data_IF_521902536560
#
_entry.id   IF_521902536560
#
_cell.length_a   1.000
_cell.length_b   1.000
_cell.length_c   1.000
_cell.angle_alpha   90.00
_cell.angle_beta   90.00
_cell.angle_gamma   90.00
#
_symmetry.space_group_name_H-M   'P 1'
#
loop_
_entity.id
_entity.type
_entity.pdbx_description
1 polymer ?
#
# COMPACT_ATOMS: atom_id res chain seq x y z
N UNK A 1 -34.35 -7.63 -14.64
CA UNK A 1 -33.04 -6.71 -15.02
C UNK A 1 -33.75 -5.33 -13.91
N UNK A 2 -32.71 -4.68 -13.67
CA UNK A 2 -32.94 -2.90 -12.87
C UNK A 2 -32.91 -2.24 -13.43
N UNK A 3 -32.48 -2.51 -15.05
CA UNK A 3 -31.84 -1.25 -15.85
C UNK A 3 -33.45 -0.72 -16.11
N UNK A 4 -32.97 0.82 -16.34
CA UNK A 4 -34.01 1.79 -16.64
C UNK A 4 -35.03 2.28 -15.04
N UNK A 5 -34.18 1.63 -14.08
CA UNK A 5 -34.41 2.27 -12.59
C UNK A 5 -33.93 3.22 -11.97
N UNK A 6 -34.57 4.18 -11.46
CA UNK A 6 -34.43 5.39 -10.47
C UNK A 6 -33.99 4.79 -9.28
N UNK A 7 -32.84 4.66 -8.61
CA UNK A 7 -32.41 4.18 -7.37
C UNK A 7 -31.51 5.22 -6.47
N UNK A 8 -31.93 5.15 -5.42
CA UNK A 8 -30.66 5.32 -4.40
C UNK A 8 -30.03 4.60 -3.49
N UNK A 9 -28.63 5.13 -3.49
CA UNK A 9 -28.05 4.09 -2.67
C UNK A 9 -26.63 5.19 -2.19
N UNK A 10 -26.02 4.48 -0.98
CA UNK A 10 -24.93 5.32 -0.41
C UNK A 10 -23.46 4.10 -0.39
N UNK A 11 -22.69 5.01 -0.72
CA UNK A 11 -21.38 4.00 -0.09
C UNK A 11 -20.15 4.97 -0.36
N UNK A 12 -19.04 4.76 -0.18
CA UNK A 12 -17.89 5.43 -0.29
C UNK A 12 -16.81 5.71 -1.64
N UNK A 13 -17.03 6.91 -1.92
CA UNK A 13 -15.74 7.15 -2.90
C UNK A 13 -14.39 6.12 -3.12
N UNK A 14 -14.35 4.81 -3.74
CA UNK A 14 -13.12 4.47 -3.67
C UNK A 14 -11.78 4.56 -4.51
N UNK A 15 -12.57 5.50 -5.65
CA UNK A 15 -11.62 6.28 -6.66
C UNK A 15 -12.46 7.00 -7.32
N UNK A 16 -12.28 8.78 -6.98
CA UNK A 16 -12.92 9.86 -7.86
C UNK A 16 -12.88 9.88 -9.45
N UNK A 17 -13.73 10.16 -10.10
CA UNK A 17 -13.62 11.14 -11.86
C UNK A 17 -12.38 11.82 -11.37
N UNK A 18 -11.93 12.12 -12.56
CA UNK A 18 -10.75 12.68 -12.98
C UNK A 18 -9.12 12.06 -13.10
N UNK A 19 -9.48 10.44 -12.42
CA UNK A 19 -8.39 9.57 -11.80
C UNK A 19 -7.54 8.87 -13.41
N UNK A 20 -8.95 7.94 -13.46
CA UNK A 20 -9.06 6.78 -14.61
C UNK A 20 -9.42 7.49 -15.90
N UNK A 21 -10.04 8.61 -15.86
CA UNK A 21 -10.84 8.91 -16.90
C UNK A 21 -10.85 10.54 -16.59
N UNK A 22 -10.57 11.45 -17.49
CA UNK A 22 -10.29 12.52 -17.59
C UNK A 22 -11.02 13.91 -18.65
N UNK A 23 -11.84 13.03 -18.91
CA UNK A 23 -12.49 13.78 -20.60
C UNK A 23 -14.47 13.48 -19.47
N UNK A 24 -14.66 12.54 -18.99
CA UNK A 24 -15.83 12.73 -18.07
C UNK A 24 -16.15 12.09 -16.73
N UNK A 25 -16.86 11.59 -16.08
CA UNK A 25 -17.05 11.03 -14.76
C UNK A 25 -17.17 9.83 -15.47
N UNK A 26 -15.92 9.06 -14.32
CA UNK A 26 -16.06 7.36 -14.11
C UNK A 26 -15.10 7.00 -12.86
N UNK A 27 -16.28 7.20 -12.16
CA UNK A 27 -16.06 7.18 -10.30
C UNK A 27 -16.30 5.60 -9.83
N UNK A 28 -15.92 5.59 -9.09
CA UNK A 28 -16.24 4.07 -8.22
C UNK A 28 -16.66 4.12 -6.80
N UNK A 29 -17.81 3.14 -6.48
CA UNK A 29 -18.50 3.40 -5.15
C UNK A 29 -17.95 2.27 -4.93
N UNK A 30 -17.68 1.45 -3.26
CA UNK A 30 -18.19 0.89 -2.75
C UNK A 30 -18.43 0.63 -1.33
N UNK A 31 -19.47 -0.59 -1.12
CA UNK A 31 -20.89 -0.43 0.13
C UNK A 31 -19.84 -1.25 1.31
N UNK A 32 -20.61 -1.75 2.10
CA UNK A 32 -20.42 -3.06 3.07
C UNK A 32 -20.32 -4.21 2.17
N UNK A 33 -20.97 -4.28 1.45
CA UNK A 33 -20.99 -5.63 0.67
C UNK A 33 -20.03 -6.25 0.07
N UNK A 34 -18.96 -5.00 0.01
CA UNK A 34 -17.77 -5.36 -0.32
C UNK A 34 -17.27 -5.66 -2.17
N UNK A 35 -18.64 -5.25 -2.89
CA UNK A 35 -18.90 -4.98 -4.15
C UNK A 35 -18.40 -3.29 -4.68
N UNK A 36 -18.22 -3.31 -5.76
CA UNK A 36 -18.10 -1.76 -6.04
C UNK A 36 -19.26 -1.99 -7.40
N UNK A 37 -19.40 -0.58 -7.56
CA UNK A 37 -20.09 0.06 -8.84
C UNK A 37 -20.03 1.15 -9.34
N UNK A 38 -19.48 1.53 -10.20
CA UNK A 38 -19.38 2.72 -11.16
C UNK A 38 -20.85 3.85 -11.59
N UNK A 39 -20.07 4.77 -11.30
CA UNK A 39 -20.29 6.29 -11.25
C UNK A 39 -20.43 6.60 -13.12
N UNK A 40 -21.05 6.89 -13.60
CA UNK A 40 -21.01 7.14 -14.70
C UNK A 40 -21.66 8.80 -14.86
N UNK A 41 -20.85 9.69 -15.81
CA UNK A 41 -21.67 11.02 -16.60
C UNK A 41 -20.87 11.38 -17.77
N UNK A 42 -21.28 11.44 -18.88
CA UNK A 42 -20.72 12.66 -19.44
C UNK A 42 -19.63 14.23 -19.83
N UNK A 43 -20.33 14.42 -18.04
CA UNK A 43 -19.42 15.39 -17.58
C UNK A 43 -18.58 14.87 -16.75
N UNK A 44 -17.46 15.99 -16.78
CA UNK A 44 -16.47 15.85 -15.55
C UNK A 44 -16.91 15.91 -14.35
N UNK A 45 -17.36 15.67 -13.08
CA UNK A 45 -17.66 15.85 -11.94
C UNK A 45 -16.41 15.26 -10.98
N UNK A 46 -15.59 16.98 -10.44
CA UNK A 46 -14.48 17.00 -9.39
C UNK A 46 -14.98 17.39 -8.16
N UNK A 47 -16.41 16.95 -7.62
CA UNK A 47 -17.15 17.89 -6.41
C UNK A 47 -16.37 16.38 -5.42
N UNK A 48 -16.39 15.57 -5.49
CA UNK A 48 -16.26 14.49 -4.34
C UNK A 48 -14.90 13.85 -4.60
N UNK A 49 -14.49 13.20 -3.65
CA UNK A 49 -13.28 12.87 -3.58
C UNK A 49 -12.94 11.47 -3.13
N UNK A 50 -12.05 10.74 -3.29
CA UNK A 50 -11.74 8.89 -2.19
C UNK A 50 -11.96 9.57 -0.95
N UNK A 51 -12.78 8.52 -0.29
CA UNK A 51 -13.27 8.48 1.30
C UNK A 51 -14.04 9.40 1.73
N UNK A 52 -14.87 10.22 0.38
CA UNK A 52 -16.10 10.68 0.47
C UNK A 52 -17.60 9.69 0.76
N UNK A 53 -18.02 9.91 1.80
CA UNK A 53 -19.07 8.76 2.21
C UNK A 53 -20.48 9.55 1.22
N UNK A 54 -20.92 9.12 0.12
CA UNK A 54 -22.06 9.72 -0.83
C UNK A 54 -23.31 9.26 -0.56
N UNK A 55 -24.46 9.93 -1.16
CA UNK A 55 -26.06 9.07 -1.21
C UNK A 55 -26.13 9.45 -2.73
N UNK A 56 -26.43 8.48 -3.62
CA UNK A 56 -26.59 9.21 -5.14
C UNK A 56 -27.69 8.36 -5.45
N UNK A 57 -28.53 9.28 -6.36
CA UNK A 57 -29.53 9.10 -7.08
C UNK A 57 -29.39 8.69 -8.36
N UNK A 58 -29.54 7.44 -8.80
CA UNK A 58 -29.15 7.43 -10.39
C UNK A 58 -30.05 6.36 -11.16
N UNK A 59 -29.82 6.42 -12.67
CA UNK A 59 -30.68 5.24 -12.73
C UNK A 59 -30.12 4.72 -13.27
N UNK A 60 -29.93 3.16 -13.12
CA UNK A 60 -29.51 1.93 -13.37
C UNK A 60 -29.27 1.97 -15.23
N UNK A 61 -28.10 1.67 -15.29
CA UNK A 61 -27.85 1.32 -17.11
C UNK A 61 -27.01 0.33 -17.01
N UNK A 62 -26.37 -0.44 -18.46
CA UNK A 62 -25.65 -1.09 -18.47
C UNK A 62 -24.93 -1.02 -19.91
N UNK A 63 -23.38 -0.86 -19.57
CA UNK A 63 -22.68 -0.92 -20.94
C UNK A 63 -21.85 -1.56 -20.99
N UNK A 64 -22.07 -2.44 -22.11
CA UNK A 64 -20.82 -3.72 -22.80
C UNK A 64 -21.31 -4.57 -21.59
N UNK A 65 -22.35 -5.21 -21.08
CA UNK A 65 -22.59 -6.51 -20.65
C UNK A 65 -22.41 -6.27 -19.27
N UNK A 66 -21.93 -4.74 -18.52
CA UNK A 66 -22.16 -4.29 -16.88
C UNK A 66 -22.15 -3.20 -16.57
N UNK A 67 -23.18 -3.43 -15.22
CA UNK A 67 -24.04 -2.78 -15.08
C UNK A 67 -23.42 -1.09 -14.63
N UNK A 68 -23.67 0.00 -14.90
CA UNK A 68 -23.11 1.36 -14.49
C UNK A 68 -24.63 2.23 -14.08
N UNK A 69 -24.23 3.10 -13.00
CA UNK A 69 -25.29 4.15 -12.39
C UNK A 69 -24.97 5.34 -13.16
N UNK A 70 -25.68 5.60 -14.12
CA UNK A 70 -25.98 7.11 -14.39
C UNK A 70 -26.90 8.01 -13.31
N UNK A 71 -25.59 8.88 -12.83
CA UNK A 71 -26.17 9.51 -11.44
C UNK A 71 -27.02 11.20 -11.46
N UNK A 72 -27.97 11.29 -11.52
CA UNK A 72 -28.31 12.44 -11.78
C UNK A 72 -28.16 13.68 -10.36
N UNK A 73 -27.91 13.17 -9.04
CA UNK A 73 -27.35 13.64 -8.11
C UNK A 73 -26.78 12.96 -7.16
N UNK A 74 -25.29 13.71 -6.37
CA UNK A 74 -24.47 13.25 -5.43
C UNK A 74 -24.24 14.05 -3.71
N UNK A 75 -24.70 13.40 -2.90
CA UNK A 75 -24.94 14.44 -1.62
C UNK A 75 -23.73 13.73 -1.18
N UNK A 76 -23.24 14.62 -0.41
CA UNK A 76 -21.92 14.49 0.53
C UNK A 76 -22.06 13.96 2.06
N UNK A 77 -22.50 12.68 2.51
CA UNK A 77 -22.56 12.29 3.67
C UNK A 77 -21.77 12.82 4.99
N UNK A 78 -20.32 12.02 4.39
CA UNK A 78 -19.09 12.62 5.16
C UNK A 78 -18.05 12.77 4.62
N UNK A 79 -17.01 13.73 4.65
CA UNK A 79 -15.56 13.63 4.29
C UNK A 79 -14.85 13.09 5.11
N UNK A 80 -13.46 11.93 4.23
CA UNK A 80 -12.82 11.05 5.19
C UNK A 80 -13.43 9.94 5.60
N UNK A 81 -14.11 9.00 5.25
CA UNK A 81 -14.54 8.11 6.00
C UNK A 81 -13.62 6.92 5.35
N UNK A 82 -13.51 5.79 5.61
CA UNK A 82 -12.83 4.67 5.71
C UNK A 82 -12.69 3.94 4.37
N UNK A 83 -12.29 4.35 3.21
CA UNK A 83 -12.31 3.19 2.10
C UNK A 83 -12.32 1.76 2.42
N UNK A 84 -13.15 1.57 1.94
CA UNK A 84 -13.28 0.00 2.03
C UNK A 84 -12.11 -0.65 0.89
N UNK A 85 -11.96 -1.79 1.25
CA UNK A 85 -11.15 -2.78 0.13
C UNK A 85 -10.93 -4.14 0.60
N UNK A 86 -11.11 -4.80 -0.66
CA UNK A 86 -11.28 -6.78 -0.44
C UNK A 86 -9.49 -6.94 -1.11
N UNK A 87 -9.48 -7.41 0.46
CA UNK A 87 -7.70 -8.60 0.23
C UNK A 87 -7.99 -9.22 -0.18
N UNK A 88 -7.18 -10.22 -1.26
CA UNK A 88 -7.75 -11.21 -1.57
C UNK A 88 -6.72 -11.73 -2.48
N UNK A 89 -6.37 -12.97 -2.79
CA UNK A 89 -5.52 -13.63 -3.70
C UNK A 89 -5.40 -13.31 -5.04
N UNK A 90 -4.50 -13.35 -5.74
CA UNK A 90 -4.23 -13.19 -7.41
C UNK A 90 -5.57 -14.06 -8.17
N UNK A 91 -5.70 -15.26 -7.02
CA UNK A 91 -6.35 -16.56 -7.96
C UNK A 91 -7.91 -15.68 -7.63
N UNK A 92 -7.82 -15.64 -6.52
CA UNK A 92 -9.79 -14.86 -6.53
C UNK A 92 -10.08 -14.01 -7.30
N UNK A 93 -9.27 -12.95 -7.22
CA UNK A 93 -9.30 -12.26 -8.24
C UNK A 93 -9.07 -12.16 -9.87
N UNK A 94 -8.30 -13.09 -10.23
CA UNK A 94 -9.10 -13.72 -11.29
C UNK A 94 -9.70 -14.35 -11.54
N UNK A 95 -10.97 -14.87 -10.94
CA UNK A 95 -12.18 -15.16 -10.89
C UNK A 95 -13.15 -13.97 -11.99
N UNK A 96 -12.73 -12.97 -12.28
CA UNK A 96 -13.57 -12.18 -12.78
C UNK A 96 -14.80 -11.19 -11.89
N UNK A 97 -15.01 -11.21 -10.46
CA UNK A 97 -15.98 -11.25 -9.97
C UNK A 97 -15.97 -9.97 -9.00
N UNK A 98 -14.89 -9.17 -9.60
CA UNK A 98 -14.10 -8.04 -8.94
C UNK A 98 -14.54 -6.86 -9.78
N UNK A 99 -14.99 -6.82 -11.03
CA UNK A 99 -15.51 -5.88 -11.92
C UNK A 99 -15.90 -4.49 -10.57
N UNK A 100 -15.28 -2.93 -11.58
CA UNK A 100 -15.23 -1.78 -10.30
C UNK A 100 -15.35 -2.00 -8.70
N UNK A 101 -14.70 -3.27 -8.27
CA UNK A 101 -14.25 -3.39 -6.70
C UNK A 101 -13.03 -3.29 -6.44
N UNK A 102 -13.06 -1.97 -5.62
CA UNK A 102 -11.54 -1.84 -4.74
C UNK A 102 -10.90 -2.68 -3.98
N UNK A 103 -9.99 -3.40 -4.76
CA UNK A 103 -9.37 -4.38 -4.33
C UNK A 103 -8.11 -4.57 -3.58
N UNK A 104 -7.44 -5.19 -2.87
CA UNK A 104 -5.98 -5.37 -2.38
C UNK A 104 -5.07 -6.73 -2.91
N UNK A 105 -4.29 -6.86 -3.99
CA UNK A 105 -3.94 -7.98 -3.79
C UNK A 105 -1.82 -7.81 -3.66
N UNK A 106 -1.13 -8.82 -3.62
CA UNK A 106 0.18 -8.43 -3.26
C UNK A 106 0.72 -9.89 -4.25
N UNK A 107 2.50 -9.86 -4.71
CA UNK A 107 2.93 -10.55 -5.26
C UNK A 107 4.16 -10.39 -5.86
N UNK A 108 5.02 -10.97 -6.57
CA UNK A 108 6.09 -10.55 -7.22
C UNK A 108 6.11 -10.10 -8.65
N UNK A 109 6.42 -9.26 -9.37
CA UNK A 109 6.51 -8.49 -10.03
C UNK A 109 7.40 -9.46 -11.28
N UNK A 110 7.15 -9.80 -12.24
CA UNK A 110 7.42 -10.90 -13.14
C UNK A 110 7.20 -10.41 -14.03
N UNK A 111 6.95 -9.43 -14.88
CA UNK A 111 7.24 -9.03 -16.10
C UNK A 111 6.67 -7.14 -15.89
N UNK A 112 7.03 -5.76 -16.85
CA UNK A 112 7.04 -4.76 -16.84
C UNK A 112 7.25 -4.65 -18.36
N UNK A 113 6.01 -3.67 -18.71
CA UNK A 113 5.74 -2.78 -20.40
C UNK A 113 5.82 -1.47 -19.94
N UNK A 114 6.23 -0.49 -19.79
CA UNK A 114 5.88 0.69 -20.14
C UNK A 114 5.75 1.47 -21.71
N UNK A 115 4.65 3.15 -21.24
CA UNK A 115 4.30 3.30 -22.11
C UNK A 115 4.82 3.37 -23.67
N UNK A 116 4.14 3.29 -24.53
CA UNK A 116 4.97 3.39 -25.97
C UNK A 116 3.95 4.03 -26.84
N UNK A 117 4.26 4.74 -27.90
CA UNK A 117 3.20 4.90 -29.33
C UNK A 117 1.93 5.82 -28.47
N UNK A 118 0.90 5.23 -29.09
CA UNK A 118 -0.57 5.19 -28.69
C UNK A 118 -0.78 4.52 -27.21
N UNK A 119 0.13 3.84 -26.78
CA UNK A 119 -0.12 3.52 -25.34
C UNK A 119 -0.22 4.19 -24.37
N UNK A 120 -1.48 4.48 -23.70
CA UNK A 120 -1.26 5.70 -22.57
C UNK A 120 -0.95 4.62 -20.83
N UNK A 121 -0.09 3.96 -20.81
CA UNK A 121 0.06 3.42 -19.51
C UNK A 121 1.04 1.93 -19.50
N UNK A 122 1.42 2.14 -18.56
CA UNK A 122 2.16 0.81 -17.95
C UNK A 122 1.35 -0.71 -17.57
N UNK A 123 1.87 -1.91 -18.27
CA UNK A 123 1.59 -2.98 -17.88
C UNK A 123 2.37 -3.64 -16.97
N UNK A 124 2.23 -4.15 -15.76
CA UNK A 124 3.31 -4.74 -15.04
C UNK A 124 2.41 -6.10 -14.50
N UNK A 125 2.60 -7.48 -14.39
CA UNK A 125 2.40 -8.51 -14.14
C UNK A 125 2.92 -8.98 -12.95
N UNK A 126 1.82 -9.64 -12.34
CA UNK A 126 2.07 -9.80 -10.44
C UNK A 126 2.20 -11.25 -10.32
N UNK A 127 2.96 -11.84 -9.94
CA UNK A 127 2.55 -13.40 -9.60
C UNK A 127 2.46 -13.02 -7.87
N UNK A 128 1.82 -14.32 -7.78
CA UNK A 128 1.80 -14.80 -6.24
C UNK A 128 2.16 -15.89 -5.99
N UNK A 129 2.17 -16.41 -4.79
CA UNK A 129 2.98 -17.92 -4.70
C UNK A 129 2.40 -18.56 -5.02
N UNK A 130 1.38 -18.95 -5.38
CA UNK A 130 0.38 -20.00 -6.30
C UNK A 130 0.74 -20.20 -7.54
N UNK A 131 1.48 -19.11 -7.61
CA UNK A 131 2.06 -18.60 -9.49
C UNK A 131 1.25 -18.50 -10.13
N UNK A 132 0.09 -18.13 -9.80
CA UNK A 132 -1.24 -17.12 -10.44
C UNK A 132 -0.54 -15.83 -11.15
N UNK A 133 -1.20 -15.53 -12.20
CA UNK A 133 -0.45 -14.54 -12.67
C UNK A 133 -1.64 -13.02 -13.05
N UNK A 134 -1.65 -11.78 -13.05
CA UNK A 134 -2.38 -10.66 -13.12
C UNK A 134 -1.64 -9.61 -13.64
N UNK A 135 -2.65 -8.55 -14.30
CA UNK A 135 -1.94 -7.21 -14.70
C UNK A 135 -2.21 -6.18 -13.84
N UNK A 136 -1.42 -5.73 -13.47
CA UNK A 136 -1.60 -4.37 -13.21
C UNK A 136 -1.30 -3.07 -13.81
N UNK A 137 -2.04 -1.83 -14.32
CA UNK A 137 -2.69 -1.04 -15.32
C UNK A 137 -2.42 -0.28 -14.74
N UNK A 138 -1.17 0.47 -14.69
CA UNK A 138 -0.83 2.43 -14.48
C UNK A 138 -1.31 2.93 -15.39
N UNK A 139 -2.65 4.01 -15.36
CA UNK A 139 -2.78 4.99 -16.44
C UNK A 139 -1.70 6.10 -16.07
N UNK A 140 -1.35 6.92 -17.75
CA UNK A 140 -0.99 7.88 -17.70
C UNK A 140 -1.54 8.98 -16.79
N UNK A 141 -3.03 8.85 -17.08
CA UNK A 141 -3.92 9.41 -16.95
C UNK A 141 -3.96 10.01 -15.55
N UNK A 142 -3.55 9.18 -14.64
CA UNK A 142 -3.16 8.98 -13.20
C UNK A 142 -2.40 10.10 -12.77
N UNK A 143 -1.02 10.27 -13.12
CA UNK A 143 -0.02 11.23 -13.14
C UNK A 143 0.37 10.32 -11.93
N UNK A 144 0.63 8.97 -11.94
CA UNK A 144 1.34 8.47 -10.55
C UNK A 144 2.51 7.79 -10.84
N UNK A 145 3.27 7.51 -12.39
CA UNK A 145 4.62 7.01 -12.84
C UNK A 145 4.79 7.66 -14.00
N UNK A 146 4.12 8.15 -15.21
CA UNK A 146 4.10 8.74 -16.12
C UNK A 146 3.20 9.83 -16.60
N UNK A 147 3.42 10.65 -17.31
CA UNK A 147 2.46 11.96 -17.85
C UNK A 147 1.66 11.43 -19.09
N UNK A 148 1.04 12.17 -19.52
CA UNK A 148 -0.26 12.09 -20.42
C UNK A 148 1.51 11.99 -21.73
N UNK A 149 2.51 12.56 -21.76
CA UNK A 149 3.56 12.47 -22.97
C UNK A 149 4.15 10.84 -23.21
N UNK A 150 4.18 10.33 -21.87
CA UNK A 150 4.80 8.95 -21.79
C UNK A 150 6.37 9.05 -20.96
N UNK A 151 6.40 10.25 -20.07
CA UNK A 151 7.72 10.58 -19.33
C UNK A 151 7.21 10.43 -18.36
N UNK A 152 8.58 9.59 -17.61
CA UNK A 152 8.51 8.88 -16.57
C UNK A 152 8.34 10.39 -15.70
N UNK A 153 7.96 10.23 -14.62
CA UNK A 153 7.72 11.63 -13.66
C UNK A 153 8.01 10.92 -12.33
N UNK A 154 7.68 9.78 -11.93
CA UNK A 154 8.40 9.04 -10.31
C UNK A 154 8.83 8.61 -10.27
N UNK A 155 10.72 8.66 -10.04
CA UNK A 155 11.76 8.04 -10.05
C UNK A 155 11.42 6.92 -9.03
N UNK A 156 10.86 7.13 -7.76
CA UNK A 156 10.64 6.51 -6.22
C UNK A 156 9.89 5.27 -6.61
N UNK A 157 8.38 5.44 -7.22
CA UNK A 157 7.75 4.24 -8.02
C UNK A 157 8.24 3.31 -8.74
N UNK A 158 9.28 4.28 -9.87
CA UNK A 158 9.91 3.60 -10.68
C UNK A 158 10.96 2.36 -9.97
N UNK A 159 11.77 2.82 -9.48
CA UNK A 159 12.22 1.83 -8.50
C UNK A 159 11.95 0.77 -7.83
N UNK A 160 10.78 1.35 -7.14
CA UNK A 160 9.29 -0.32 -6.97
C UNK A 160 8.94 -1.21 -7.94
N UNK A 161 8.96 -0.30 -8.77
CA UNK A 161 7.77 -1.30 -9.88
C UNK A 161 8.96 -2.00 -11.17
N UNK A 162 10.28 -2.72 -10.24
CA UNK A 162 11.33 -3.34 -11.22
C UNK A 162 11.14 -4.64 -11.26
N UNK A 163 11.23 -6.03 -12.13
CA UNK A 163 10.95 -7.12 -12.32
C UNK A 163 11.69 -7.54 -11.11
N UNK A 164 11.35 -8.58 -10.26
CA UNK A 164 12.03 -8.88 -9.31
C UNK A 164 11.18 -8.71 -7.71
N UNK A 165 10.63 -7.36 -7.52
CA UNK A 165 9.82 -6.87 -6.51
C UNK A 165 9.04 -7.55 -6.38
N UNK A 166 8.75 -7.49 -4.78
CA UNK A 166 7.67 -7.77 -4.22
C UNK A 166 6.32 -6.63 -3.99
N UNK A 167 5.50 -6.35 -4.27
CA UNK A 167 4.39 -5.89 -3.78
C UNK A 167 2.97 -5.60 -3.66
N UNK A 168 2.46 -4.86 -3.00
CA UNK A 168 1.19 -4.99 -2.50
C UNK A 168 0.59 -3.64 -3.14
N UNK A 169 -1.27 -4.47 -4.13
CA UNK A 169 -1.24 -2.83 -4.51
C UNK A 169 -2.98 -2.84 -4.41
N UNK A 170 -3.18 -1.95 -4.01
CA UNK A 170 -5.07 -1.67 -3.97
C UNK A 170 -5.24 -0.83 -5.27
N UNK A 171 -6.33 -1.20 -6.07
CA UNK A 171 -7.17 -0.77 -6.89
C UNK A 171 -8.13 -1.54 -7.34
N UNK A 172 -9.12 -0.84 -8.69
CA UNK A 172 -9.90 -1.05 -9.28
C UNK A 172 -9.53 -1.88 -9.61
N UNK A 173 -10.70 -3.06 -9.72
CA UNK A 173 -10.61 -4.40 -10.28
C UNK A 173 -11.70 -3.73 -11.66
N UNK A 174 -10.89 -4.56 -13.17
CA UNK A 174 -11.33 -4.56 -14.10
C UNK A 174 -11.30 -6.10 -14.98
N UNK A 175 -11.36 -5.68 -16.45
CA UNK A 175 -11.41 -6.93 -17.43
C UNK A 175 -10.60 -6.32 -18.69
N UNK A 176 -9.70 -7.01 -19.16
CA UNK A 176 -9.30 -6.26 -20.45
C UNK A 176 -8.97 -7.75 -21.59
N UNK A 177 -9.95 -8.14 -22.73
CA UNK A 177 -9.80 -9.52 -23.57
C UNK A 177 -9.83 -10.41 -22.56
N UNK A 178 -10.69 -10.27 -21.41
CA UNK A 178 -11.02 -11.41 -20.84
C UNK A 178 -10.29 -12.53 -19.27
N UNK A 179 -9.64 -11.08 -19.17
CA UNK A 179 -8.37 -11.17 -18.18
C UNK A 179 -8.51 -10.18 -17.07
N UNK A 180 -8.16 -10.08 -15.81
CA UNK A 180 -8.40 -9.66 -14.73
C UNK A 180 -7.14 -8.10 -14.75
N UNK A 181 -7.40 -6.96 -15.07
CA UNK A 181 -6.55 -6.19 -14.67
C UNK A 181 -6.96 -5.28 -13.08
N UNK A 182 -6.00 -4.79 -12.10
CA UNK A 182 -5.89 -4.18 -10.82
C UNK A 182 -5.29 -2.78 -11.31
N UNK A 183 -6.06 -1.74 -10.91
CA UNK A 183 -5.87 0.09 -11.58
C UNK A 183 -5.85 0.53 -10.14
N UNK A 184 -4.01 0.92 -10.19
CA UNK A 184 -4.21 1.53 -8.91
C UNK A 184 -4.27 3.54 -9.67
N UNK A 185 -5.08 4.08 -8.69
CA UNK A 185 -5.47 5.60 -9.14
C UNK A 185 -4.32 6.45 -8.54
N UNK A 186 -3.54 6.49 -7.45
CA UNK A 186 -2.53 6.85 -6.38
C UNK A 186 -0.99 6.32 -6.72
N UNK A 187 -0.19 7.03 -6.01
CA UNK A 187 1.02 6.45 -6.18
C UNK A 187 1.06 5.90 -4.67
N UNK A 188 0.14 6.00 -3.52
CA UNK A 188 0.41 5.27 -2.22
C UNK A 188 -0.64 3.99 -2.24
N UNK A 189 -1.34 3.96 -3.02
CA UNK A 189 -2.23 2.31 -3.41
C UNK A 189 -1.03 1.17 -3.95
N UNK A 190 0.10 1.46 -4.49
CA UNK A 190 1.45 0.70 -5.00
C UNK A 190 2.69 1.05 -3.55
N UNK A 191 3.01 -0.61 -2.90
CA UNK A 191 3.67 0.01 -2.11
C UNK A 191 4.42 -1.26 -1.63
N UNK A 192 5.56 -1.51 -1.02
CA UNK A 192 6.53 -2.83 -1.08
C UNK A 192 5.97 -3.23 -0.91
N UNK A 193 5.95 -4.85 -0.75
CA UNK A 193 5.88 -6.11 0.68
C UNK A 193 6.92 -6.71 0.39
N UNK A 194 7.72 -6.55 2.13
CA UNK A 194 8.63 -7.29 2.05
C UNK A 194 8.72 -9.13 2.27
N UNK A 195 9.77 -9.87 1.62
CA UNK A 195 9.27 -11.55 1.88
C UNK A 195 9.19 -11.70 3.21
N UNK A 196 8.54 -12.88 3.80
CA UNK A 196 7.94 -13.14 4.93
C UNK A 196 6.64 -12.44 5.28
N UNK A 197 5.93 -11.43 4.76
CA UNK A 197 4.89 -10.67 5.28
C UNK A 197 3.57 -11.97 4.50
N UNK A 198 3.19 -13.00 5.37
CA UNK A 198 2.04 -13.69 4.59
C UNK A 198 1.03 -13.49 5.58
N UNK A 199 -0.37 -12.29 5.01
CA UNK A 199 -1.47 -12.68 5.79
C UNK A 199 -1.14 -12.36 7.28
N UNK A 200 -1.38 -10.68 7.73
CA UNK A 200 -1.53 -10.17 8.60
C UNK A 200 -0.19 -9.20 8.63
N UNK A 201 -0.40 -7.80 8.63
CA UNK A 201 0.73 -7.30 8.58
C UNK A 201 1.59 -7.08 10.31
N UNK A 202 2.75 -7.90 10.14
CA UNK A 202 3.24 -7.80 11.66
C UNK A 202 4.14 -6.97 11.62
N UNK A 203 4.41 -5.75 12.50
CA UNK A 203 6.13 -5.92 12.42
C UNK A 203 6.79 -6.51 12.11
N UNK A 204 8.26 -6.04 12.42
CA UNK A 204 8.92 -6.89 12.35
C UNK A 204 10.83 -5.67 12.06
N UNK A 205 11.60 -6.74 12.67
CA UNK A 205 12.93 -5.87 13.15
C UNK A 205 13.88 -7.03 12.53
N UNK A 206 14.70 -6.60 12.14
CA UNK A 206 16.10 -7.40 11.91
C UNK A 206 17.27 -6.76 11.72
N UNK A 207 18.51 -6.84 12.55
CA UNK A 207 19.73 -6.56 13.50
C UNK A 207 20.73 -7.73 12.33
N UNK A 208 21.99 -6.87 11.69
CA UNK A 208 22.56 -7.95 11.40
C UNK A 208 23.84 -6.68 10.92
N UNK A 209 25.51 -7.22 10.67
CA UNK A 209 26.23 -8.57 11.14
C UNK A 209 25.99 -8.47 12.69
N UNK A 210 26.41 -9.85 12.93
CA UNK A 210 26.67 -10.40 14.29
C UNK A 210 28.29 -11.04 14.38
N UNK A 211 28.89 -10.94 15.46
CA UNK A 211 29.24 -9.38 16.21
C UNK A 211 29.26 -8.28 15.66
N UNK A 212 30.14 -7.64 16.21
CA UNK A 212 30.48 -6.11 15.79
C UNK A 212 31.02 -5.63 17.29
N UNK A 213 32.35 -5.20 16.58
CA UNK A 213 33.07 -3.92 17.52
C UNK A 213 33.19 -2.33 17.20
N UNK A 214 32.23 -1.97 18.27
CA UNK A 214 32.14 -0.69 18.45
C UNK A 214 33.62 0.39 18.56
N UNK A 215 34.65 -0.43 19.13
CA UNK A 215 35.67 -0.14 19.88
C UNK A 215 36.90 -0.03 18.52
N UNK A 216 36.41 -0.64 16.86
CA UNK A 216 36.88 -0.53 15.88
C UNK A 216 36.11 1.08 15.07
N UNK A 217 35.01 1.14 15.20
CA UNK A 217 34.25 2.29 14.27
C UNK A 217 33.06 1.38 13.91
N UNK A 218 32.69 0.06 14.10
CA UNK A 218 31.70 -0.62 13.27
C UNK A 218 30.40 -0.07 14.06
N UNK A 219 29.53 -0.39 13.40
CA UNK A 219 28.29 -0.08 13.35
C UNK A 219 27.25 -1.34 13.30
N UNK A 220 26.36 -1.61 13.54
CA UNK A 220 25.32 -2.37 13.27
C UNK A 220 24.08 -1.97 12.67
N UNK A 221 23.57 -2.49 11.85
CA UNK A 221 22.89 -2.07 10.88
C UNK A 221 21.50 -2.73 11.36
N UNK A 222 20.36 -2.01 11.69
CA UNK A 222 19.02 -2.78 11.71
C UNK A 222 17.86 -2.27 10.58
N UNK A 223 17.01 -3.25 10.42
CA UNK A 223 15.76 -2.82 9.72
C UNK A 223 14.16 -3.46 10.39
N UNK A 224 13.21 -2.25 10.54
CA UNK A 224 11.82 -1.99 11.02
C UNK A 224 11.21 -2.23 9.88
N UNK A 225 9.85 -2.80 10.00
CA UNK A 225 8.56 -2.42 9.26
C UNK A 225 7.77 -2.17 10.06
N UNK A 226 6.64 -1.20 9.93
CA UNK A 226 5.39 -1.30 10.38
C UNK A 226 4.17 -1.18 9.80
N UNK A 227 2.60 -1.50 9.95
CA UNK A 227 1.68 -1.40 8.87
C UNK A 227 1.10 -0.14 8.55
N UNK A 228 1.03 0.44 9.52
CA UNK A 228 0.03 2.14 9.51
C UNK A 228 0.82 3.02 10.27
N UNK A 229 0.17 4.10 10.35
CA UNK A 229 0.32 5.50 11.22
C UNK A 229 0.86 5.04 12.58
N UNK A 230 2.02 5.05 13.26
CA UNK A 230 2.37 4.46 14.23
C UNK A 230 2.82 5.45 15.60
N UNK A 231 2.89 5.54 16.36
CA UNK A 231 4.33 5.63 17.48
C UNK A 231 5.02 4.57 17.54
N UNK A 232 6.30 4.99 17.08
CA UNK A 232 7.32 4.00 17.20
C UNK A 232 8.40 4.25 18.12
N UNK A 233 8.43 3.18 18.98
CA UNK A 233 9.50 2.98 20.15
C UNK A 233 10.96 2.03 20.18
N UNK A 234 11.98 2.32 19.86
CA UNK A 234 13.13 1.61 19.36
C UNK A 234 14.08 1.90 20.62
N UNK A 235 14.43 0.70 21.22
CA UNK A 235 14.83 0.94 22.41
C UNK A 235 16.65 -0.28 22.49
N UNK A 236 17.25 0.20 23.28
CA UNK A 236 17.95 -1.25 23.53
C UNK A 236 18.29 -1.33 24.84
N UNK A 237 18.37 -2.56 25.35
CA UNK A 237 18.37 -3.10 26.80
C UNK A 237 19.50 -3.96 26.93
N UNK A 238 20.46 -4.26 27.86
CA UNK A 238 20.89 -5.39 28.24
C UNK A 238 20.28 -6.57 28.76
N UNK A 239 20.79 -7.56 29.29
CA UNK A 239 20.16 -8.56 29.65
C UNK A 239 19.62 -8.36 31.01
N UNK A 240 19.73 -8.02 31.64
CA UNK A 240 19.16 -7.78 33.02
C UNK A 240 18.10 -6.69 32.81
N UNK A 241 17.65 -6.35 31.49
CA UNK A 241 16.52 -5.02 31.58
C UNK A 241 16.81 -3.67 31.60
N UNK A 242 17.90 -3.29 31.75
CA UNK A 242 18.12 -1.98 32.12
C UNK A 242 18.17 -1.37 30.71
N UNK A 243 17.88 -0.12 30.38
CA UNK A 243 17.65 0.53 29.40
C UNK A 243 19.29 1.27 28.87
N UNK A 244 19.66 1.20 28.03
CA UNK A 244 20.95 1.66 27.62
C UNK A 244 20.62 2.71 27.09
N UNK A 245 19.54 2.90 25.46
CA UNK A 245 19.62 3.65 24.79
C UNK A 245 18.00 3.70 24.15
N UNK A 246 17.30 5.20 24.01
CA UNK A 246 16.31 5.09 23.09
C UNK A 246 16.67 5.64 21.55
N UNK A 247 16.84 4.68 20.48
CA UNK A 247 17.02 5.17 19.24
C UNK A 247 15.79 5.76 18.66
N UNK A 248 14.63 5.45 18.70
CA UNK A 248 13.80 6.12 18.34
C UNK A 248 12.78 6.17 19.60
N UNK A 249 11.54 7.50 19.20
CA UNK A 249 10.41 7.60 20.05
C UNK A 249 9.60 8.62 19.45
N UNK A 250 8.96 8.52 18.23
CA UNK A 250 8.13 9.39 17.38
C UNK A 250 7.22 8.76 16.59
N UNK A 251 5.79 9.95 15.89
CA UNK A 251 5.22 9.20 15.32
C UNK A 251 5.97 9.36 14.07
N UNK A 252 5.32 8.28 12.93
CA UNK A 252 5.74 7.70 11.65
C UNK A 252 4.31 7.68 10.86
N UNK A 253 4.10 8.02 9.76
CA UNK A 253 3.61 8.03 9.06
C UNK A 253 3.77 6.43 8.10
N UNK A 254 2.87 5.93 7.19
CA UNK A 254 2.96 4.43 6.69
C UNK A 254 4.41 4.27 6.42
N UNK A 255 5.13 3.26 7.31
CA UNK A 255 6.70 3.07 6.47
C UNK A 255 6.87 1.51 6.30
N UNK A 256 7.50 1.04 5.10
CA UNK A 256 7.44 -0.11 4.98
C UNK A 256 8.88 -0.69 5.68
N UNK A 257 10.09 -0.15 5.09
CA UNK A 257 10.80 -0.35 5.43
C UNK A 257 11.48 0.68 6.11
N UNK A 258 12.72 0.62 7.22
CA UNK A 258 13.49 1.70 7.43
C UNK A 258 14.86 0.98 8.42
N UNK A 259 15.88 1.29 7.26
CA UNK A 259 17.31 0.91 7.53
C UNK A 259 17.71 1.91 8.56
N UNK A 260 18.53 1.83 9.60
CA UNK A 260 19.74 2.82 10.07
C UNK A 260 20.80 1.70 10.89
N UNK A 261 21.13 2.40 11.35
CA UNK A 261 22.87 1.98 12.45
C UNK A 261 22.45 2.30 13.55
N UNK A 262 23.37 1.53 14.48
CA UNK A 262 23.65 1.76 16.29
C UNK A 262 25.09 1.26 16.30
N UNK A 263 25.55 2.34 17.11
CA UNK A 263 27.07 2.23 17.10
C UNK A 263 27.84 2.13 18.35
N UNK A 264 27.04 1.54 18.96
CA UNK A 264 27.21 0.81 20.36
C UNK A 264 27.52 1.60 21.47
N UNK A 265 26.86 2.95 21.89
CA UNK A 265 27.04 3.88 22.25
C UNK A 265 25.59 3.78 23.61
N UNK A 266 25.85 4.27 24.58
CA UNK A 266 24.23 4.28 25.55
C UNK A 266 24.04 5.75 25.72
N UNK A 267 23.23 6.24 26.53
CA UNK A 267 22.07 7.29 26.30
C UNK A 267 23.08 8.52 26.69
N UNK A 268 24.48 8.25 27.40
CA UNK A 268 25.96 9.25 27.66
C UNK A 268 26.73 9.48 26.47
N UNK A 269 26.55 8.72 25.36
CA UNK A 269 27.24 8.50 24.07
C UNK A 269 28.66 7.52 24.78
N UNK A 270 28.74 7.21 25.73
CA UNK A 270 29.59 6.16 26.26
C UNK A 270 29.60 4.46 25.33
N UNK A 271 30.83 4.10 25.16
CA UNK A 271 30.28 2.53 24.55
C UNK A 271 30.18 1.67 25.58
N UNK A 272 29.47 0.91 25.02
CA UNK A 272 28.78 -0.27 26.07
C UNK A 272 29.86 -1.24 25.86
N UNK A 273 29.93 -2.14 27.29
CA UNK A 273 30.92 -3.39 27.20
C UNK A 273 30.27 -4.27 26.16
N UNK A 274 30.96 -5.04 25.96
CA UNK A 274 31.12 -6.44 25.16
C UNK A 274 30.03 -7.26 26.02
N UNK A 275 29.12 -8.04 25.33
CA UNK A 275 28.33 -8.48 25.96
C UNK A 275 26.90 -8.43 25.15
N UNK A 276 26.26 -8.86 25.30
CA UNK A 276 24.47 -9.31 24.38
C UNK A 276 23.34 -8.30 25.03
N UNK A 277 22.97 -7.89 24.07
CA UNK A 277 21.82 -6.62 24.35
C UNK A 277 20.80 -6.99 23.27
N UNK A 278 19.54 -6.48 24.06
CA UNK A 278 18.54 -6.71 23.26
C UNK A 278 17.76 -5.60 22.52
N UNK A 279 17.76 -5.35 21.26
CA UNK A 279 16.88 -4.41 20.40
C UNK A 279 15.39 -4.45 20.71
N UNK A 280 14.84 -3.76 21.07
CA UNK A 280 13.62 -3.78 21.26
C UNK A 280 11.91 -2.96 20.55
N UNK A 281 12.03 -3.30 19.50
CA UNK A 281 10.97 -2.30 18.76
C UNK A 281 9.42 -2.70 19.68
N UNK A 282 8.63 -1.41 19.70
CA UNK A 282 7.59 -1.27 20.12
C UNK A 282 6.56 -0.15 18.97
N UNK A 283 5.73 -0.80 18.60
CA UNK A 283 4.69 0.11 17.96
C UNK A 283 3.25 0.05 17.94
N UNK A 284 2.77 1.25 18.22
CA UNK A 284 1.58 1.54 18.42
C UNK A 284 1.01 2.15 17.44
N UNK A 285 -0.35 1.40 16.75
CA UNK A 285 -0.87 2.01 15.56
C UNK A 285 -1.73 3.10 16.20
N UNK A 286 -2.08 4.25 15.35
CA UNK A 286 -2.51 5.26 15.93
C UNK A 286 -4.33 5.62 15.58
N UNK A 287 -4.42 4.22 14.56
CA UNK A 287 -6.00 4.14 14.29
C UNK A 287 -6.74 3.31 15.28
N UNK A 288 -6.41 2.09 15.15
CA UNK A 288 -6.55 1.13 16.10
C UNK A 288 -6.42 1.00 17.95
N UNK A 289 -5.06 1.46 17.89
CA UNK A 289 -4.25 1.65 19.11
C UNK A 289 -3.76 0.37 19.70
N UNK A 290 -4.04 -0.59 18.37
CA UNK A 290 -2.79 -1.98 18.79
C UNK A 290 -2.05 -1.59 18.56
N UNK A 291 -0.99 -2.54 19.90
CA UNK A 291 0.53 -2.33 19.91
C UNK A 291 1.15 -3.92 19.15
N UNK A 292 2.49 -3.84 18.93
CA UNK A 292 3.20 -4.94 18.37
C UNK A 292 4.44 -4.58 18.74
N UNK A 293 4.85 -6.09 18.99
CA UNK A 293 6.54 -5.97 19.65
C UNK A 293 7.53 -7.09 19.31
N UNK A 294 8.39 -6.44 18.54
CA UNK A 294 9.52 -7.55 18.19
C UNK A 294 10.60 -6.98 18.83
N UNK A 295 11.03 -7.77 18.78
CA UNK A 295 12.80 -8.07 19.88
C UNK A 295 14.17 -9.13 19.05
N UNK A 296 14.98 -8.42 19.00
CA UNK A 296 16.46 -8.94 17.92
C UNK A 296 17.56 -9.09 19.07
N UNK A 297 18.07 -9.87 19.20
CA UNK A 297 19.46 -9.83 20.06
C UNK A 297 20.39 -8.86 19.40
N UNK A 298 21.25 -8.25 19.97
CA UNK A 298 22.49 -7.33 19.23
C UNK A 298 23.93 -8.22 20.40
N UNK A 299 24.93 -8.79 19.52
CA UNK A 299 25.87 -9.16 19.78
C UNK A 299 27.35 -8.05 19.84
N UNK A 300 27.90 -7.56 20.79
CA UNK A 300 29.19 -7.12 20.40
C UNK A 300 29.72 -7.48 21.12
N UNK A 301 31.23 -7.47 20.86
CA UNK A 301 32.71 -8.27 20.59
C UNK A 301 33.50 -7.02 21.28
N UNK A 302 34.23 -7.58 22.07
CA UNK A 302 35.49 -6.26 22.20
C UNK A 302 37.00 -6.67 21.90
N UNK A 303 37.23 -5.80 21.22
CA UNK A 303 39.03 -5.83 21.05
C UNK A 303 39.84 -6.10 21.96
N UNK A 304 40.11 -7.08 22.31
CA UNK A 304 41.48 -7.06 23.44
C UNK A 304 42.89 -7.09 22.23
N UNK A 305 43.72 -6.41 23.05
CA UNK A 305 44.85 -6.05 22.63
C UNK A 305 45.83 -7.33 23.08
#
# INVERSE_FOLDING_TARGET
SYVGQIIEIDGVVTVPAGRLRTNFTEAFLQDESGKGIILYSSELDTSFTRGDSVLVTAEVDEFDGKPELIYSNIDILKRNAQVPVEEMTVSEFNSLQYNYTFVKIWGKIISRSDPFGTNTGANISIQDASGEVTTMRIWNSTNILFDSGNELINLSLDSLLQVGQIIEVSGIGGEYSGASQIQPAYASDIVEKLEGQTGNFTASLSVSPHPFVPQLGEVIKYSYSFPSDARIKLRVFDIAGRLITTLYDEYRGISFYKEATWNGRDYLNRLVPGGTYIMHLDITDSSTGKSYQKIAPVVIATFEN
#
